data_IF_125313862365
#
_entry.id   IF_125313862365
#
_cell.length_a   1.000
_cell.length_b   1.000
_cell.length_c   1.000
_cell.angle_alpha   90.00
_cell.angle_beta   90.00
_cell.angle_gamma   90.00
#
_symmetry.space_group_name_H-M   'P 1'
#
loop_
_entity.id
_entity.type
_entity.pdbx_description
1 polymer ?
#
# COMPACT_ATOMS: atom_id res chain seq x y z
N UNK A 1 -21.13 5.54 3.93
CA UNK A 1 -20.26 6.22 2.62
C UNK A 1 -19.98 4.90 1.52
N UNK A 2 -20.60 5.05 0.58
CA UNK A 2 -20.45 4.11 -0.34
C UNK A 2 -18.94 3.67 -1.07
N UNK A 3 -18.75 2.57 -0.33
CA UNK A 3 -17.54 1.81 -0.77
C UNK A 3 -17.81 1.64 -2.10
N UNK A 4 -17.37 2.50 -2.87
CA UNK A 4 -16.92 2.13 -4.66
C UNK A 4 -15.65 1.72 -4.44
N UNK A 5 -15.78 -0.24 -4.53
CA UNK A 5 -14.40 -0.27 -4.81
C UNK A 5 -13.30 0.16 -5.71
N UNK A 6 -12.67 1.39 -5.10
CA UNK A 6 -11.45 2.05 -6.59
C UNK A 6 -11.18 0.30 -7.48
N UNK A 7 -11.38 0.65 -8.41
CA UNK A 7 -11.09 0.13 -10.11
C UNK A 7 -9.79 -0.51 -9.71
N UNK A 8 -9.11 -1.44 -9.26
CA UNK A 8 -7.80 -1.51 -9.54
C UNK A 8 -7.06 -1.80 -10.20
N UNK A 9 -7.71 -2.25 -11.59
CA UNK A 9 -7.38 -2.30 -13.14
C UNK A 9 -7.81 -1.18 -13.84
N UNK A 10 -7.99 0.22 -13.12
CA UNK A 10 -7.75 1.51 -13.72
C UNK A 10 -6.14 2.31 -13.25
N UNK A 11 -6.10 2.11 -14.65
CA UNK A 11 -4.42 3.23 -14.83
C UNK A 11 -5.10 4.46 -13.95
N UNK A 12 -4.89 5.19 -12.56
CA UNK A 12 -4.26 5.86 -12.01
C UNK A 12 -2.95 6.44 -12.08
N UNK A 13 -2.76 7.88 -12.14
CA UNK A 13 -1.42 8.47 -12.27
C UNK A 13 -0.52 7.90 -10.90
N UNK A 14 0.46 7.07 -11.18
CA UNK A 14 0.75 6.81 -9.59
C UNK A 14 1.84 7.93 -8.90
N UNK A 15 2.11 7.81 -7.79
CA UNK A 15 3.17 8.95 -6.80
C UNK A 15 4.12 7.72 -6.81
N UNK A 16 5.36 8.34 -7.01
CA UNK A 16 7.00 7.66 -6.59
C UNK A 16 6.59 7.25 -4.98
N UNK A 17 6.98 6.10 -4.46
CA UNK A 17 7.51 5.69 -3.13
C UNK A 17 7.82 7.17 -2.39
N UNK A 18 8.71 7.85 -2.77
CA UNK A 18 8.93 8.61 -1.60
C UNK A 18 7.85 9.98 -1.51
N UNK A 19 7.91 10.21 -2.60
CA UNK A 19 6.48 11.24 -2.61
C UNK A 19 4.73 10.75 -2.02
N UNK A 20 4.71 9.75 -1.99
CA UNK A 20 3.41 8.80 -1.19
C UNK A 20 3.76 9.07 0.13
N UNK A 21 4.97 9.44 0.54
CA UNK A 21 5.33 8.77 2.13
C UNK A 21 5.23 7.21 2.19
N UNK A 22 5.90 6.56 1.38
CA UNK A 22 5.64 5.19 1.84
C UNK A 22 6.89 4.73 1.93
N UNK A 23 6.82 3.55 3.08
CA UNK A 23 7.59 2.86 3.59
C UNK A 23 7.63 1.39 4.13
N UNK A 24 8.58 0.48 3.72
CA UNK A 24 8.73 -0.77 4.43
C UNK A 24 8.46 -0.64 5.62
N UNK A 25 8.04 -1.84 6.84
CA UNK A 25 8.42 -1.71 8.36
C UNK A 25 8.42 -3.03 8.59
N UNK A 26 9.90 -3.45 8.20
CA UNK A 26 10.44 -4.86 8.66
C UNK A 26 9.98 -5.78 9.65
N UNK A 27 9.78 -4.87 10.50
CA UNK A 27 9.61 -5.17 12.16
C UNK A 27 8.07 -6.07 11.94
N UNK A 28 7.24 -5.73 11.17
CA UNK A 28 5.96 -5.99 11.02
C UNK A 28 5.64 -7.18 9.98
N UNK A 29 6.96 -7.47 9.01
CA UNK A 29 6.39 -8.73 8.06
C UNK A 29 5.76 -9.84 8.68
N UNK A 30 5.77 -10.73 9.73
CA UNK A 30 5.05 -11.66 10.61
C UNK A 30 3.63 -11.18 11.40
N UNK A 31 3.38 -9.82 11.13
CA UNK A 31 2.48 -9.54 12.24
C UNK A 31 0.97 -9.64 11.14
N UNK A 32 0.17 -9.73 12.14
CA UNK A 32 -1.22 -9.86 11.47
C UNK A 32 -1.59 -8.21 11.04
N UNK A 33 -1.54 -8.87 9.32
CA UNK A 33 -1.79 -7.32 8.44
C UNK A 33 -2.67 -7.15 7.97
N UNK A 34 -3.99 -7.81 8.70
CA UNK A 34 -5.45 -7.44 8.43
C UNK A 34 -6.13 -5.88 9.26
N UNK A 35 -5.48 -6.09 10.06
CA UNK A 35 -5.56 -4.80 11.46
C UNK A 35 -4.66 -3.84 11.39
N UNK A 36 -5.28 -2.52 11.30
CA UNK A 36 -3.89 -1.34 11.69
C UNK A 36 -3.84 -0.75 10.29
N UNK A 37 -2.57 0.00 9.87
CA UNK A 37 -2.47 0.96 8.37
C UNK A 37 -1.58 0.38 7.82
N UNK A 38 -1.72 -0.85 7.16
CA UNK A 38 -0.90 -1.31 6.55
C UNK A 38 -1.10 -1.83 5.11
N UNK A 39 -0.65 -1.69 3.91
CA UNK A 39 -0.88 -2.20 2.89
C UNK A 39 -1.71 -3.41 2.80
N UNK A 40 -1.38 -4.09 3.26
CA UNK A 40 -2.57 -5.35 3.26
C UNK A 40 -3.96 -5.08 3.00
N UNK A 41 -4.15 -4.16 4.28
CA UNK A 41 -5.47 -3.56 4.80
C UNK A 41 -5.96 -2.31 3.81
N UNK A 42 -5.39 -1.94 3.25
CA UNK A 42 -5.42 -0.90 1.85
C UNK A 42 -6.48 -1.08 1.11
N UNK A 43 -7.43 -0.07 0.70
CA UNK A 43 -8.45 -0.63 -0.77
C UNK A 43 -7.68 -0.22 -2.09
N UNK A 44 -5.97 0.39 -2.09
CA UNK A 44 -5.67 0.97 -2.62
C UNK A 44 -4.69 -0.66 -2.84
N UNK A 45 -4.60 -1.46 -2.21
CA UNK A 45 -3.09 -2.69 -2.74
C UNK A 45 -4.63 -3.53 -3.61
N UNK A 46 -3.29 -3.56 -4.29
CA UNK A 46 -3.48 -5.19 -5.39
C UNK A 46 -2.68 -6.83 -4.83
N UNK A 47 -3.14 -7.48 -4.87
CA UNK A 47 -2.56 -8.93 -4.75
C UNK A 47 -1.12 -8.74 -5.35
N UNK A 48 -0.77 -9.38 -4.93
CA UNK A 48 0.61 -9.67 -5.56
C UNK A 48 1.73 -8.63 -5.40
N UNK A 49 1.41 -8.14 -4.48
CA UNK A 49 2.27 -6.51 -4.07
C UNK A 49 2.91 -5.48 -5.06
N UNK A 50 1.66 -5.11 -5.66
CA UNK A 50 1.29 -4.04 -5.89
C UNK A 50 0.11 -2.74 -5.29
N UNK A 51 0.40 -1.64 -5.57
CA UNK A 51 -0.35 -0.71 -5.85
C UNK A 51 -0.96 0.24 -6.67
N UNK A 52 -2.34 0.45 -6.51
CA UNK A 52 -3.37 1.19 -7.83
C UNK A 52 -2.71 2.57 -7.77
N UNK A 53 -1.71 3.36 -6.45
CA UNK A 53 -1.47 4.92 -6.64
C UNK A 53 -0.51 4.90 -6.36
N UNK A 54 0.81 4.46 -6.10
CA UNK A 54 1.87 4.33 -5.85
C UNK A 54 2.89 3.37 -6.89
N UNK A 55 3.68 3.48 -7.19
CA UNK A 55 4.86 2.97 -7.93
C UNK A 55 5.64 2.07 -6.97
N UNK A 56 5.60 0.83 -7.89
CA UNK A 56 6.24 -0.23 -7.16
C UNK A 56 8.19 -0.42 -7.37
N UNK A 57 8.54 0.81 -8.01
CA UNK A 57 9.73 0.93 -7.87
C UNK A 57 10.23 2.50 -7.22
N UNK A 58 11.76 2.59 -7.32
CA UNK A 58 12.18 3.70 -6.61
C UNK A 58 12.32 3.80 -5.02
N UNK A 59 13.06 4.38 -4.80
CA UNK A 59 13.36 5.02 -3.22
C UNK A 59 12.03 5.13 -2.25
N UNK A 60 11.92 4.75 -1.30
CA UNK A 60 10.93 5.02 -0.36
C UNK A 60 11.69 6.36 0.42
N UNK A 61 10.92 6.89 1.41
CA UNK A 61 11.37 7.37 2.50
C UNK A 61 12.43 7.59 3.16
N UNK A 62 13.24 6.39 3.62
CA UNK A 62 14.19 6.21 3.90
C UNK A 62 15.04 6.37 3.01
N UNK A 63 15.38 6.28 1.75
CA UNK A 63 15.99 5.93 0.93
C UNK A 63 16.35 4.46 0.22
N UNK A 64 15.44 3.35 0.86
CA UNK A 64 15.48 2.24 0.89
C UNK A 64 14.67 1.84 -0.71
N UNK A 65 15.57 1.09 -1.66
CA UNK A 65 14.74 0.70 -2.93
C UNK A 65 14.34 -0.97 -3.29
N UNK A 66 13.34 -0.93 -2.99
CA UNK A 66 12.55 -2.34 -3.54
C UNK A 66 11.92 -2.37 -4.66
N UNK A 67 11.44 -3.28 -5.48
CA UNK A 67 10.32 -3.42 -6.54
C UNK A 67 9.21 -3.85 -6.25
N UNK A 68 8.77 -3.65 -5.24
CA UNK A 68 7.28 -3.97 -4.46
C UNK A 68 6.77 -3.37 -3.97
N UNK A 69 5.29 -3.27 -3.49
CA UNK A 69 4.85 -2.83 -2.64
C UNK A 69 4.43 -3.89 -1.30
N UNK A 70 5.40 -3.62 -0.56
CA UNK A 70 5.16 -5.32 0.40
C UNK A 70 3.93 -4.45 1.60
N UNK A 71 3.09 -6.00 2.04
CA UNK A 71 2.07 -5.63 2.28
C UNK A 71 1.93 -5.27 3.97
N UNK A 72 3.00 -5.58 4.70
CA UNK A 72 3.55 -4.49 6.11
C UNK A 72 4.00 -3.08 5.88
N UNK A 73 4.22 -2.59 4.38
CA UNK A 73 4.82 -1.03 4.28
C UNK A 73 3.21 -0.64 4.88
N UNK A 74 3.49 0.85 4.42
CA UNK A 74 2.13 1.72 4.87
C UNK A 74 2.73 3.00 3.41
N UNK A 75 1.82 3.99 3.23
CA UNK A 75 2.06 5.26 2.67
C UNK A 75 0.88 6.45 3.33
N UNK A 76 1.18 7.80 3.02
CA UNK A 76 -0.06 8.65 3.73
C UNK A 76 -1.08 8.82 3.20
N UNK A 77 -1.32 7.92 1.66
CA UNK A 77 -2.60 8.24 1.44
C UNK A 77 -3.59 6.42 1.98
N UNK A 78 -3.13 6.28 2.78
CA UNK A 78 -3.67 4.97 3.31
C UNK A 78 -5.28 5.26 3.68
N UNK A 79 -5.97 4.11 3.21
CA UNK A 79 -7.31 4.21 3.43
C UNK A 79 -7.88 3.05 3.20
N UNK A 80 -8.97 2.38 4.84
CA UNK A 80 -9.40 1.31 5.25
C UNK A 80 -9.67 0.24 3.84
N UNK A 81 -9.18 -0.84 3.89
CA UNK A 81 -10.30 -1.71 3.22
C UNK A 81 -11.40 -2.25 4.14
N UNK A 82 -12.47 -2.22 4.57
CA UNK A 82 -13.36 -2.29 5.29
C UNK A 82 -13.57 -4.28 5.21
N UNK A 83 -13.56 -4.37 3.96
CA UNK A 83 -13.80 -5.86 3.45
C UNK A 83 -12.87 -6.94 3.88
N UNK A 84 -11.54 -6.41 4.02
CA UNK A 84 -9.91 -7.30 4.20
C UNK A 84 -10.28 -6.96 5.46
N UNK A 85 -10.45 -5.95 6.65
CA UNK A 85 -10.77 -5.53 7.94
C UNK A 85 -11.57 -6.97 8.63
N UNK A 86 -10.77 -7.82 9.81
CA UNK A 86 -11.59 -8.90 10.15
C UNK A 86 -12.86 -8.19 11.39
#
# INVERSE_FOLDING_TARGET
>A
MASEVIATDRQYPKLSKAASGYIEIDHFKNADLHTGYFCYNCIYFIKDNHCAIVEDGGPDVNGRESGIIAPYGLCTLWDPNEKEAR
#
